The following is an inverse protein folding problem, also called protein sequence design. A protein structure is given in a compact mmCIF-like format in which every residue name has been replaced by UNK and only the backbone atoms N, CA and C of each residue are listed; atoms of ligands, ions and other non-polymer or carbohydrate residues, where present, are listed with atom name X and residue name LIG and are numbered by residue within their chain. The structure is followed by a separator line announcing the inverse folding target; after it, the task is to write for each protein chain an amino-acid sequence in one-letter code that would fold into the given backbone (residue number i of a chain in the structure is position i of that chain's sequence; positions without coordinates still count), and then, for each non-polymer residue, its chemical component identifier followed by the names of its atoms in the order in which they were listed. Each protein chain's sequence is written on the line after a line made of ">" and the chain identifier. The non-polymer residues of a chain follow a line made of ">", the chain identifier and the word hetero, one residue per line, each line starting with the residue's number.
data_IF_536546140094
#
_entry.id   IF_536546140094
#
_cell.length_a   1.000
_cell.length_b   1.000
_cell.length_c   1.000
_cell.angle_alpha   90.00
_cell.angle_beta   90.00
_cell.angle_gamma   90.00
#
_symmetry.space_group_name_H-M   'P 1'
#
loop_
_entity.id
_entity.type
_entity.pdbx_description
1 polymer ?
#
# COMPACT_ATOMS: atom_id res chain seq x y z
N UNK A 1 22.63 24.64 7.83
CA UNK A 1 21.72 24.02 8.77
C UNK A 1 20.43 24.88 8.35
N UNK A 2 19.52 24.93 7.48
CA UNK A 2 18.28 25.64 7.19
C UNK A 2 17.61 25.83 8.74
N UNK A 3 17.52 27.07 9.39
CA UNK A 3 16.30 27.05 10.45
C UNK A 3 15.42 27.38 10.44
N UNK A 4 14.20 26.71 9.92
CA UNK A 4 13.23 26.59 9.71
C UNK A 4 12.09 27.37 10.86
N UNK A 5 12.03 28.79 10.81
CA UNK A 5 11.69 29.51 11.95
C UNK A 5 10.03 29.30 11.71
N UNK A 6 9.46 28.15 11.14
CA UNK A 6 8.16 28.02 11.22
C UNK A 6 7.50 26.88 12.48
N UNK A 7 6.74 28.05 12.86
CA UNK A 7 6.30 27.07 14.11
C UNK A 7 4.77 25.86 13.88
N UNK A 8 5.30 24.57 13.99
CA UNK A 8 4.49 23.89 13.53
C UNK A 8 3.53 23.33 14.72
N UNK A 9 2.68 22.74 14.08
CA UNK A 9 1.31 22.54 14.83
C UNK A 9 0.70 21.26 14.44
N UNK A 10 0.17 20.03 15.42
CA UNK A 10 -0.26 19.05 15.09
C UNK A 10 -1.65 19.60 15.23
N UNK A 11 -2.56 18.69 13.52
CA UNK A 11 -3.48 19.22 13.42
C UNK A 11 -4.17 17.71 13.32
N UNK A 12 -5.82 17.30 14.59
CA UNK A 12 -6.18 16.34 14.69
C UNK A 12 -7.63 16.39 13.91
N UNK A 13 -8.23 15.48 13.51
CA UNK A 13 -9.23 15.44 13.10
C UNK A 13 -10.61 16.18 13.94
N UNK A 14 -11.41 16.50 13.78
CA UNK A 14 -12.31 17.44 15.04
C UNK A 14 -13.09 16.59 14.96
N UNK A 15 -13.59 15.04 14.02
CA UNK A 15 -14.67 14.22 13.79
C UNK A 15 -14.47 13.03 13.34
N UNK A 16 -14.73 11.98 14.01
CA UNK A 16 -14.83 10.74 13.33
C UNK A 16 -14.60 10.27 11.96
N UNK A 17 -15.55 10.91 11.49
CA UNK A 17 -15.74 10.96 9.48
C UNK A 17 -14.40 11.69 8.78
N UNK A 18 -13.16 12.24 9.77
CA UNK A 18 -12.43 13.08 9.17
C UNK A 18 -11.04 12.59 8.73
N UNK A 19 -10.49 11.94 7.70
CA UNK A 19 -9.25 11.09 7.19
C UNK A 19 -8.53 11.96 6.80
N UNK A 20 -7.04 11.71 7.16
CA UNK A 20 -6.05 12.25 6.72
C UNK A 20 -5.81 11.72 5.06
N UNK A 21 -6.21 10.62 4.69
CA UNK A 21 -5.70 9.99 3.41
C UNK A 21 -6.15 10.91 2.16
N UNK A 22 -5.34 10.60 1.34
CA UNK A 22 -5.57 11.39 0.10
C UNK A 22 -6.82 10.75 -0.59
N UNK A 23 -7.42 9.85 -0.24
CA UNK A 23 -8.71 9.24 -0.95
C UNK A 23 -9.82 9.08 -0.01
N UNK A 24 -10.75 9.40 -0.84
CA UNK A 24 -12.18 8.60 0.26
C UNK A 24 -12.16 7.01 -0.22
N UNK A 25 -11.50 6.51 -1.22
CA UNK A 25 -11.84 4.73 -1.50
C UNK A 25 -11.04 4.19 -0.62
N UNK A 26 -11.07 3.24 0.17
CA UNK A 26 -10.32 2.33 0.72
C UNK A 26 -9.04 2.51 1.41
N UNK A 27 -9.35 3.02 2.75
CA UNK A 27 -8.23 3.28 3.75
C UNK A 27 -7.15 2.75 4.22
N UNK A 28 -7.31 1.50 3.50
CA UNK A 28 -6.17 0.26 4.09
C UNK A 28 -5.22 -0.02 2.46
N UNK A 29 -4.45 -0.28 2.96
CA UNK A 29 -3.59 -0.69 1.46
C UNK A 29 -2.89 -2.07 1.70
N UNK A 30 -3.03 -2.88 0.41
CA UNK A 30 -2.04 -4.06 1.14
C UNK A 30 -1.02 -4.64 -0.38
N UNK A 31 -0.46 -5.40 0.15
CA UNK A 31 0.52 -5.55 -0.95
C UNK A 31 1.24 -7.04 -0.66
N UNK A 32 1.48 -8.07 -1.89
CA UNK A 32 2.06 -9.06 -1.71
C UNK A 32 4.00 -9.08 -1.30
N UNK A 33 4.57 -9.59 -0.07
CA UNK A 33 5.56 -9.71 -0.42
C UNK A 33 6.62 -10.50 -1.37
N UNK A 34 5.59 -11.26 -1.99
CA UNK A 34 6.49 -11.79 -3.58
C UNK A 34 6.45 -10.75 -4.26
N UNK A 35 5.45 -9.87 -4.43
CA UNK A 35 5.67 -8.38 -5.63
C UNK A 35 6.59 -7.90 -5.27
N UNK A 36 6.91 -7.61 -3.78
CA UNK A 36 8.54 -6.82 -3.59
C UNK A 36 9.63 -7.72 -3.98
N UNK A 37 9.57 -8.73 -3.83
CA UNK A 37 10.86 -9.82 -4.50
C UNK A 37 10.73 -9.81 -5.98
N UNK A 38 10.00 -9.69 -6.45
CA UNK A 38 9.91 -9.45 -8.40
C UNK A 38 10.57 -8.49 -8.59
N UNK A 39 10.20 -7.27 -7.74
CA UNK A 39 10.59 -5.80 -8.06
C UNK A 39 11.62 -5.99 -7.89
N UNK A 40 12.47 -6.04 -6.65
CA UNK A 40 14.13 -6.52 -6.51
C UNK A 40 14.33 -7.30 -7.35
N UNK A 41 14.04 -8.13 -7.79
CA UNK A 41 15.06 -8.87 -8.60
C UNK A 41 15.36 -7.82 -10.33
N UNK A 42 14.18 -6.56 -10.44
CA UNK A 42 14.55 -6.33 -11.84
C UNK A 42 15.39 -4.71 -10.77
N UNK A 43 14.89 -4.17 -10.01
CA UNK A 43 15.67 -2.83 -9.14
C UNK A 43 16.25 -3.41 -7.76
N UNK A 44 17.34 -3.62 -7.72
CA UNK A 44 18.50 -4.06 -5.74
C UNK A 44 17.46 -3.10 -5.34
N UNK A 45 17.64 -3.44 -3.94
CA UNK A 45 18.11 -2.63 -2.47
C UNK A 45 16.31 -1.72 -2.67
N UNK A 46 15.08 -1.86 -3.46
CA UNK A 46 13.61 -1.63 -3.02
C UNK A 46 13.39 -2.05 -1.52
N UNK A 47 13.14 -1.16 -0.28
CA UNK A 47 12.39 -1.51 0.64
C UNK A 47 10.88 -1.34 0.37
N UNK A 48 10.27 -2.13 0.80
CA UNK A 48 9.13 -2.42 1.43
C UNK A 48 7.85 -0.89 1.69
N UNK A 49 8.78 -0.37 2.53
CA UNK A 49 8.62 0.69 3.75
C UNK A 49 8.01 1.91 2.73
N UNK A 50 8.61 1.86 0.98
CA UNK A 50 8.54 2.97 0.13
C UNK A 50 6.80 3.04 -0.20
N UNK A 51 6.41 1.96 -0.46
CA UNK A 51 5.35 1.62 -0.27
C UNK A 51 4.15 1.59 0.54
N UNK A 52 4.22 2.10 1.85
CA UNK A 52 3.55 2.41 3.03
C UNK A 52 2.13 1.69 3.20
N UNK A 53 2.02 0.46 2.73
CA UNK A 53 0.77 -0.62 2.69
C UNK A 53 0.85 -1.03 4.22
N UNK A 54 -0.31 -1.05 4.84
CA UNK A 54 -0.48 -1.01 6.13
C UNK A 54 -0.56 -2.84 6.49
N UNK A 55 -0.87 -3.48 5.63
CA UNK A 55 -1.01 -4.77 5.53
C UNK A 55 0.25 -5.72 4.21
N UNK A 56 1.12 -6.04 4.59
CA UNK A 56 2.17 -7.07 3.57
C UNK A 56 1.88 -8.63 3.62
N UNK A 57 1.26 -9.39 2.74
CA UNK A 57 0.99 -10.34 2.98
C UNK A 57 1.97 -11.32 2.10
N UNK A 58 2.25 -12.92 2.83
CA UNK A 58 2.92 -13.63 2.26
C UNK A 58 1.98 -14.68 1.81
N UNK A 59 2.62 -15.95 0.97
CA UNK A 59 2.08 -16.95 0.69
C UNK A 59 1.37 -16.81 -0.46
N UNK A 60 1.46 -15.83 -1.47
CA UNK A 60 0.91 -15.89 -2.81
C UNK A 60 2.27 -15.62 -3.36
N UNK A 61 1.61 -15.89 -4.94
CA UNK A 61 2.42 -15.07 -6.36
C UNK A 61 2.36 -13.89 -6.36
N UNK A 62 3.63 -13.52 -6.90
CA UNK A 62 4.03 -12.33 -7.10
C UNK A 62 2.86 -11.02 -8.26
N UNK A 63 1.98 -10.25 -7.73
CA UNK A 63 1.15 -9.58 -7.92
C UNK A 63 -0.29 -10.25 -8.16
N UNK A 64 -0.63 -11.61 -7.42
CA UNK A 64 -1.61 -12.31 -7.37
C UNK A 64 -3.04 -11.70 -6.53
N UNK A 65 -1.92 -10.49 -5.64
CA UNK A 65 -3.76 -9.49 -5.19
C UNK A 65 -4.67 -8.66 -6.00
N UNK A 66 -3.92 -8.43 -7.25
CA UNK A 66 -4.01 -7.37 -8.23
C UNK A 66 -5.62 -8.46 -8.95
N UNK A 67 -5.67 -9.18 -8.84
CA UNK A 67 -6.66 -10.18 -9.36
C UNK A 67 -7.76 -10.35 -8.58
N UNK A 68 -7.63 -9.66 -7.16
CA UNK A 68 -8.50 -9.74 -6.24
C UNK A 68 -9.93 -8.83 -6.44
N UNK A 69 -9.48 -7.63 -7.13
CA UNK A 69 -10.19 -6.50 -7.36
C UNK A 69 -11.62 -6.63 -7.73
N UNK A 70 -12.49 -6.33 -6.86
CA UNK A 70 -14.01 -6.29 -6.85
C UNK A 70 -14.63 -7.98 -6.14
N UNK A 71 -13.26 -8.46 -5.20
CA UNK A 71 -13.52 -9.93 -4.28
C UNK A 71 -13.88 -8.81 -3.04
N UNK A 72 -14.52 -9.67 -2.41
CA UNK A 72 -13.85 -9.90 -1.26
C UNK A 72 -13.25 -10.52 -0.46
N UNK A 73 -12.57 -9.98 1.31
CA UNK A 73 -11.54 -10.57 1.74
C UNK A 73 -11.75 -10.70 2.73
N UNK A 74 -11.65 -12.07 3.70
CA UNK A 74 -11.86 -11.82 5.10
C UNK A 74 -10.36 -12.07 6.05
N UNK A 75 -9.93 -11.47 6.93
CA UNK A 75 -9.00 -11.07 7.71
C UNK A 75 -9.73 -11.33 8.98
N UNK A 76 -8.92 -12.72 9.65
CA UNK A 76 -9.19 -12.47 11.44
C UNK A 76 -11.10 -12.19 11.79
N UNK A 77 -12.02 -12.91 10.71
CA UNK A 77 -13.45 -12.01 10.85
C UNK A 77 -13.93 -11.38 9.98
N UNK A 78 -12.64 -10.30 9.95
CA UNK A 78 -12.73 -8.79 9.13
C UNK A 78 -13.61 -9.20 7.79
N UNK A 79 -14.52 -8.62 7.26
CA UNK A 79 -14.66 -8.89 6.20
C UNK A 79 -13.80 -7.45 5.03
N UNK A 80 -14.00 -6.99 4.04
CA UNK A 80 -12.94 -6.12 3.01
C UNK A 80 -13.91 -6.41 1.94
N UNK A 81 -14.17 -5.51 1.05
CA UNK A 81 -14.11 -5.14 -0.06
C UNK A 81 -12.68 -4.88 -0.80
N UNK A 82 -12.32 -5.70 -2.01
CA UNK A 82 -11.23 -5.21 -2.36
C UNK A 82 -11.72 -4.21 -3.88
N UNK A 83 -11.18 -3.00 -3.65
CA UNK A 83 -11.84 -1.72 -4.23
C UNK A 83 -10.91 -1.14 -5.46
N UNK A 84 -9.98 -1.31 -5.59
CA UNK A 84 -8.96 -1.09 -6.63
C UNK A 84 -7.67 -1.17 -6.46
N UNK A 85 -6.65 -1.23 -7.63
CA UNK A 85 -5.45 -1.09 -7.97
C UNK A 85 -4.55 -0.24 -6.87
N UNK A 86 -3.29 0.28 -6.59
CA UNK A 86 -2.99 1.60 -5.84
C UNK A 86 -2.16 2.34 -7.07
N UNK A 87 -2.26 2.99 -7.93
CA UNK A 87 -1.33 3.78 -8.52
C UNK A 87 -0.12 4.64 -7.96
N UNK A 88 0.74 4.47 -8.19
CA UNK A 88 2.44 5.08 -7.84
C UNK A 88 2.27 6.34 -8.20
N UNK A 89 2.53 7.34 -6.93
CA UNK A 89 3.44 8.64 -7.16
C UNK A 89 4.99 8.31 -7.17
N UNK A 90 5.41 9.83 -7.45
CA UNK A 90 7.01 9.52 -7.73
C UNK A 90 7.31 9.87 -6.14
N UNK A 91 6.46 9.39 -4.78
CA UNK A 91 7.31 9.67 -3.42
C UNK A 91 7.95 7.89 -3.54
N UNK A 92 7.70 6.65 -3.81
CA UNK A 92 7.75 5.29 -3.84
C UNK A 92 9.64 5.97 -4.63
N UNK A 93 10.20 6.44 -5.43
CA UNK A 93 11.55 6.63 -6.10
C UNK A 93 12.14 7.13 -5.29
N UNK A 94 11.81 7.96 -4.08
CA UNK A 94 12.41 8.93 -2.66
C UNK A 94 13.18 7.60 -1.85
N UNK A 95 14.19 7.44 -1.12
CA UNK A 95 14.76 6.70 -0.42
C UNK A 95 13.75 7.21 0.93
N UNK A 96 13.11 6.76 2.11
CA UNK A 96 12.83 6.98 2.83
C UNK A 96 13.35 7.71 4.09
N UNK A 97 14.50 6.67 3.85
CA UNK A 97 15.97 7.49 5.12
C UNK A 97 16.61 8.97 4.50
N UNK A 98 16.96 8.87 3.21
CA UNK A 98 17.05 10.17 2.81
C UNK A 98 16.83 11.44 2.39
N UNK A 99 15.49 10.90 2.47
CA UNK A 99 14.40 12.07 1.25
C UNK A 99 14.73 11.80 0.20
N UNK A 100 16.08 11.64 -1.04
CA UNK A 100 16.10 11.61 -2.27
C UNK A 100 15.58 10.68 -3.02
N UNK A 101 15.48 11.26 -4.64
CA UNK A 101 15.55 10.23 -5.31
C UNK A 101 16.25 9.56 -6.02
N UNK A 102 16.41 8.00 -5.54
CA UNK A 102 17.45 6.96 -5.57
C UNK A 102 16.87 6.15 -6.36
N UNK A 103 15.45 5.75 -6.66
CA UNK A 103 15.41 4.64 -7.74
C UNK A 103 14.40 5.21 -8.65
N UNK A 104 14.15 4.41 -9.81
CA UNK A 104 12.91 4.53 -10.86
C UNK A 104 11.93 3.38 -11.02
N UNK A 105 11.47 3.26 -9.52
CA UNK A 105 10.80 2.40 -9.91
C UNK A 105 8.69 2.36 -10.48
N UNK A 106 8.57 3.45 -10.65
CA UNK A 106 7.44 3.78 -11.48
C UNK A 106 7.70 3.39 -12.75
N UNK A 107 8.80 3.91 -13.55
CA UNK A 107 9.43 3.17 -14.78
C UNK A 107 9.01 1.58 -15.16
N UNK A 108 9.44 1.01 -14.03
CA UNK A 108 9.49 -0.84 -13.97
C UNK A 108 7.84 -1.10 -13.39
N UNK A 109 7.10 -1.03 -13.21
CA UNK A 109 5.84 -1.45 -12.54
C UNK A 109 5.20 -1.36 -13.69
N UNK A 110 4.81 -0.89 -15.19
CA UNK A 110 3.83 -1.42 -15.85
C UNK A 110 4.52 -2.95 -16.49
N UNK A 111 5.31 -2.85 -16.47
CA UNK A 111 6.26 -4.12 -17.43
C UNK A 111 6.08 -5.38 -16.48
N UNK A 112 6.49 -5.22 -14.95
CA UNK A 112 6.33 -6.24 -14.18
C UNK A 112 4.86 -6.72 -13.95
N UNK A 113 3.87 -6.12 -14.15
CA UNK A 113 2.15 -6.05 -13.30
C UNK A 113 1.64 -6.26 -14.40
N UNK A 114 2.19 -5.44 -16.04
CA UNK A 114 0.86 -5.73 -17.11
C UNK A 114 0.05 -4.62 -16.81
N UNK A 115 0.11 -3.74 -15.76
CA UNK A 115 -0.84 -3.04 -15.70
C UNK A 115 0.14 -1.63 -16.67
N UNK A 116 -1.15 -0.25 -17.17
CA UNK A 116 -0.83 0.37 -17.78
C UNK A 116 -0.17 1.46 -17.07
N UNK A 117 -0.26 1.53 -16.12
CA UNK A 117 -0.48 3.06 -14.96
C UNK A 117 0.44 1.96 -14.21
N UNK A 118 1.30 2.87 -13.41
CA UNK A 118 2.21 1.93 -12.53
C UNK A 118 1.85 1.76 -10.79
N UNK A 119 1.38 1.14 -11.08
CA UNK A 119 0.47 0.44 -9.50
C UNK A 119 1.16 -0.51 -9.18
N UNK A 120 0.82 -0.46 -8.12
CA UNK A 120 1.31 -1.42 -6.68
C UNK A 120 0.74 -1.50 -5.50
N UNK A 121 -0.07 -3.13 -5.14
CA UNK A 121 -0.84 -3.08 -3.77
C UNK A 121 -2.66 -2.95 -4.47
N UNK A 122 -3.22 -3.08 -3.78
CA UNK A 122 -4.28 -2.42 -3.15
C UNK A 122 -4.83 -1.62 -2.75
N UNK A 123 -6.46 -1.38 -2.66
CA UNK A 123 -6.97 -0.73 -1.47
C UNK A 123 -8.02 -1.27 -1.27
N UNK A 124 -8.40 -1.88 0.06
CA UNK A 124 -9.20 -2.34 0.94
C UNK A 124 -10.44 -1.62 1.73
N UNK A 125 -11.44 -1.94 1.95
CA UNK A 125 -12.35 -0.78 2.46
C UNK A 125 -13.50 -2.20 3.24
N UNK A 126 -12.85 -2.07 4.43
CA UNK A 126 -13.73 -2.41 5.46
C UNK A 126 -15.11 -2.27 5.71
N UNK A 127 -15.91 -3.56 5.89
CA UNK A 127 -17.24 -3.92 5.39
C UNK A 127 -18.21 -4.08 6.38
N UNK A 128 -17.38 -4.49 7.65
CA UNK A 128 -17.70 -5.34 8.71
C UNK A 128 -17.51 -4.18 9.77
N UNK A 129 -17.80 -4.79 11.07
CA UNK A 129 -17.62 -3.43 12.03
C UNK A 129 -16.19 -4.09 12.55
N UNK A 130 -15.91 -3.00 13.28
CA UNK A 130 -14.19 -3.01 13.65
C UNK A 130 -13.83 -3.95 14.13
N UNK A 131 -12.44 -4.37 14.55
CA UNK A 131 -11.97 -5.10 15.10
C UNK A 131 -10.38 -5.13 14.81
N UNK A 132 -9.66 -6.28 14.89
CA UNK A 132 -7.79 -6.28 15.00
C UNK A 132 -7.45 -7.16 14.26
N UNK A 133 -6.52 -6.52 13.43
CA UNK A 133 -5.86 -8.07 12.59
C UNK A 133 -4.43 -7.78 12.83
N UNK A 134 -3.77 -9.61 13.53
CA UNK A 134 -2.42 -9.77 14.03
C UNK A 134 -1.73 -10.05 13.08
N UNK A 135 -0.47 -9.88 13.30
CA UNK A 135 0.47 -10.41 12.04
C UNK A 135 0.21 -12.23 12.54
N UNK A 136 0.38 -13.32 11.09
CA UNK A 136 0.17 -14.19 10.93
C UNK A 136 -1.42 -14.69 10.73
N UNK A 137 -2.72 -13.16 10.51
CA UNK A 137 -3.75 -13.91 10.45
C UNK A 137 -4.19 -14.13 8.99
N UNK A 138 -4.84 -15.15 9.36
CA UNK A 138 -4.62 -15.73 7.51
C UNK A 138 -5.97 -15.03 6.87
N UNK A 139 -5.09 -14.96 5.48
CA UNK A 139 -6.34 -14.34 4.55
C UNK A 139 -7.29 -15.43 3.43
N UNK A 140 -8.60 -14.98 3.24
CA UNK A 140 -9.19 -16.04 2.38
C UNK A 140 -9.81 -15.04 1.80
N UNK A 141 -10.18 -15.33 0.40
CA UNK A 141 -10.77 -14.71 -0.96
C UNK A 141 -12.37 -15.20 -0.66
N UNK A 142 -13.45 -14.55 -0.66
CA UNK A 142 -15.11 -14.54 -0.27
C UNK A 142 -15.71 -14.19 -1.07
#
# INVERSE_FOLDING_TARGET
>A
KNNYKKKFRFIFPNNENTSFHDTKDGLISLHSMASEKKLNKKINDVEGIRFRSNIILEGCDAFEELNWIGKKILINGLQFNVEKTITRCAAVNCNPNEGKYDKNILKVLPDLNGINEPSFGIKLKLISKGGSINVNDPIKII
#
